data_IF_453192792875
#
_entry.id   IF_453192792875
#
_cell.length_a   1.000
_cell.length_b   1.000
_cell.length_c   1.000
_cell.angle_alpha   90.00
_cell.angle_beta   90.00
_cell.angle_gamma   90.00
#
_symmetry.space_group_name_H-M   'P 1'
#
loop_
_entity.id
_entity.type
_entity.pdbx_description
1 polymer ?
#
# COMPACT_ATOMS: atom_id res chain seq x y z
N UNK A 1 -15.35 -1.37 18.83
CA UNK A 1 -15.25 -0.82 17.93
C UNK A 1 -14.89 -0.86 16.45
N UNK A 2 -15.73 -1.01 15.63
CA UNK A 2 -15.90 -1.50 14.20
C UNK A 2 -15.05 -1.14 13.20
N UNK A 3 -14.73 -1.90 11.81
CA UNK A 3 -13.85 -1.92 11.05
C UNK A 3 -13.04 -0.29 10.34
N UNK A 4 -14.37 0.46 10.61
CA UNK A 4 -14.00 1.84 10.47
C UNK A 4 -12.77 2.60 11.33
N UNK A 5 -12.31 1.82 12.37
CA UNK A 5 -11.04 2.71 13.04
C UNK A 5 -9.34 1.41 11.88
N UNK A 6 -9.46 1.08 10.95
CA UNK A 6 -9.02 0.44 10.63
C UNK A 6 -8.93 1.19 9.27
N UNK A 7 -9.74 2.02 8.30
CA UNK A 7 -10.15 2.77 7.23
C UNK A 7 -9.54 4.02 7.34
N UNK A 8 -9.50 4.55 7.89
CA UNK A 8 -8.61 5.86 8.62
C UNK A 8 -7.20 5.73 8.14
N UNK A 9 -6.21 4.90 8.49
CA UNK A 9 -5.27 4.76 8.89
C UNK A 9 -4.56 4.17 7.53
N UNK A 10 -5.87 3.40 7.20
CA UNK A 10 -5.63 2.35 6.00
C UNK A 10 -5.41 3.53 4.47
N UNK A 11 -6.37 3.93 4.41
CA UNK A 11 -6.94 4.95 3.47
C UNK A 11 -5.56 6.42 3.79
N UNK A 12 -4.78 7.04 4.76
CA UNK A 12 -4.03 7.75 4.97
C UNK A 12 -2.82 7.05 4.15
N UNK A 13 -2.97 5.77 4.93
CA UNK A 13 -1.21 5.11 4.75
C UNK A 13 -1.07 4.77 2.98
N UNK A 14 -2.38 4.60 2.59
CA UNK A 14 -2.19 4.32 0.79
C UNK A 14 -1.78 6.03 -0.15
N UNK A 15 -2.52 6.71 0.22
CA UNK A 15 -2.35 8.20 0.02
C UNK A 15 -0.88 8.84 0.10
N UNK A 16 -0.50 8.10 1.22
CA UNK A 16 1.12 8.41 1.53
C UNK A 16 2.07 7.89 0.19
N UNK A 17 1.81 6.51 0.40
CA UNK A 17 3.03 5.55 -0.24
C UNK A 17 2.56 5.76 -1.77
N UNK A 18 1.11 5.82 -2.29
CA UNK A 18 1.04 6.25 -4.17
C UNK A 18 1.36 7.28 -4.71
N UNK A 19 2.39 8.51 -3.59
CA UNK A 19 3.23 9.14 -4.12
C UNK A 19 5.00 8.83 -4.04
N UNK A 20 4.94 8.33 -3.08
CA UNK A 20 6.12 8.06 -2.75
C UNK A 20 7.14 6.74 -3.78
N UNK A 21 6.24 6.10 -4.21
CA UNK A 21 6.10 4.58 -5.38
C UNK A 21 6.12 5.19 -6.71
N UNK A 22 5.33 6.41 -7.12
CA UNK A 22 5.60 7.46 -8.17
C UNK A 22 6.75 8.33 -7.98
N UNK A 23 7.15 8.68 -7.18
CA UNK A 23 8.41 9.54 -7.13
C UNK A 23 9.85 8.30 -6.98
N UNK A 24 9.62 7.21 -6.64
CA UNK A 24 10.76 6.06 -6.86
C UNK A 24 10.66 5.46 -7.74
N UNK A 25 9.18 5.40 -9.26
CA UNK A 25 9.23 5.39 -10.35
C UNK A 25 10.28 6.29 -11.29
N UNK A 26 9.88 7.33 -11.03
CA UNK A 26 10.38 8.91 -11.55
C UNK A 26 12.23 8.52 -11.37
N UNK A 27 12.16 8.12 -10.36
CA UNK A 27 13.86 8.41 -10.17
C UNK A 27 15.05 7.78 -10.05
N UNK A 28 14.10 6.00 -10.40
CA UNK A 28 15.02 4.69 -10.89
C UNK A 28 14.77 4.46 -11.81
N UNK A 29 13.41 3.98 -12.26
CA UNK A 29 12.67 3.21 -13.19
C UNK A 29 11.09 2.83 -12.83
N UNK A 30 10.71 2.61 -13.55
CA UNK A 30 8.85 2.42 -13.63
C UNK A 30 9.32 1.30 -13.50
N UNK A 31 10.05 0.13 -13.63
CA UNK A 31 9.95 -1.68 -13.15
C UNK A 31 10.00 -1.24 -11.55
N UNK A 32 10.72 -0.61 -10.89
CA UNK A 32 11.59 -0.47 -9.30
C UNK A 32 10.27 -0.11 -8.97
N UNK A 33 9.95 1.18 -9.00
CA UNK A 33 8.26 1.80 -8.80
C UNK A 33 7.04 0.74 -8.33
N UNK A 34 7.18 -0.44 -9.44
CA UNK A 34 6.38 -1.00 -9.52
C UNK A 34 6.39 -2.18 -8.74
N UNK A 35 7.68 -2.34 -8.29
CA UNK A 35 8.18 -3.07 -6.88
C UNK A 35 8.22 -2.79 -5.74
N UNK A 36 8.22 -1.73 -5.87
CA UNK A 36 7.70 -0.82 -4.25
C UNK A 36 6.56 -0.64 -4.08
N UNK A 37 5.61 -0.30 -5.10
CA UNK A 37 4.47 -0.84 -5.01
C UNK A 37 4.09 -1.91 -4.81
N UNK A 38 4.16 -2.89 -5.08
CA UNK A 38 3.65 -4.35 -5.16
C UNK A 38 3.99 -4.35 -3.06
N UNK A 39 5.45 -4.25 -2.73
CA UNK A 39 6.35 -4.73 -1.66
C UNK A 39 5.54 -3.89 -0.56
N UNK A 40 4.76 -1.95 -0.78
CA UNK A 40 4.35 -1.56 0.13
C UNK A 40 3.09 -1.91 0.11
N UNK A 41 2.20 -1.20 -1.13
CA UNK A 41 1.08 -1.17 -1.02
C UNK A 41 0.07 -2.38 -0.78
N UNK A 42 0.25 -3.29 -2.16
CA UNK A 42 -0.87 -4.21 -1.93
C UNK A 42 0.03 -5.90 -1.25
N UNK A 43 1.10 -5.70 -0.58
CA UNK A 43 1.51 -6.86 0.34
C UNK A 43 0.84 -6.62 1.44
N UNK A 44 0.61 -5.33 2.05
CA UNK A 44 -0.15 -5.50 3.73
C UNK A 44 -1.43 -5.50 3.36
N UNK A 45 -2.31 -5.29 2.47
CA UNK A 45 -3.67 -5.39 2.22
C UNK A 45 -3.74 -6.98 1.45
N UNK A 46 -3.13 -7.53 1.20
CA UNK A 46 -3.15 -8.83 1.21
C UNK A 46 -3.04 -9.69 2.44
N UNK A 47 -2.23 -9.04 3.35
CA UNK A 47 -2.01 -9.47 4.80
C UNK A 47 -3.34 -9.33 5.34
N UNK A 48 -3.91 -8.20 5.36
CA UNK A 48 -5.15 -8.05 5.85
C UNK A 48 -6.29 -8.84 5.11
N UNK A 49 -6.46 -9.24 4.16
CA UNK A 49 -7.37 -9.86 3.80
C UNK A 49 -6.74 -10.99 3.76
N UNK A 50 -5.40 -11.90 3.79
CA UNK A 50 -5.61 -13.05 4.33
C UNK A 50 -6.32 -13.35 6.09
N UNK A 51 -5.81 -12.21 6.63
CA UNK A 51 -6.17 -12.72 8.13
C UNK A 51 -7.87 -12.44 8.35
N UNK A 52 -8.49 -11.64 7.71
CA UNK A 52 -9.68 -11.10 7.96
C UNK A 52 -10.76 -12.50 7.04
N UNK A 53 -10.28 -12.86 5.90
CA UNK A 53 -10.90 -14.11 5.17
C UNK A 53 -9.91 -15.71 5.56
N UNK A 54 -10.54 -16.52 6.78
CA UNK A 54 -9.74 -17.68 6.73
C UNK A 54 -10.15 -19.03 5.75
#
# INVERSE_FOLDING_TARGET
>A
MGIGFLWVPLSLWVLLMVPFCLKVADKSSWRVGWLMATATILFPLALVVAVLIP
#
